data_IF_465703562895
#
_entry.id   IF_465703562895
#
_cell.length_a   1.000
_cell.length_b   1.000
_cell.length_c   1.000
_cell.angle_alpha   90.00
_cell.angle_beta   90.00
_cell.angle_gamma   90.00
#
_symmetry.space_group_name_H-M   'P 1'
#
loop_
_entity.id
_entity.type
_entity.pdbx_description
1 polymer ?
#
# COMPACT_ATOMS: atom_id res chain seq x y z
N UNK A 1 48.17 3.49 -3.01
CA UNK A 1 47.22 3.58 -1.82
C UNK A 1 45.92 3.76 -1.90
N UNK A 2 44.96 3.23 -1.78
CA UNK A 2 43.63 2.61 -2.35
C UNK A 2 42.89 4.04 -1.58
N UNK A 3 41.61 4.83 -2.24
CA UNK A 3 40.79 5.61 -1.51
C UNK A 3 40.01 5.16 -0.61
N UNK A 4 39.82 3.76 -0.31
CA UNK A 4 39.15 3.29 0.63
C UNK A 4 40.21 2.98 2.27
N UNK A 5 41.54 2.92 1.86
CA UNK A 5 42.53 2.77 3.06
C UNK A 5 42.37 4.67 4.07
N UNK A 6 42.31 5.45 2.57
CA UNK A 6 42.36 6.89 3.09
C UNK A 6 40.68 7.13 4.07
N UNK A 7 40.19 6.49 3.15
CA UNK A 7 38.44 6.20 4.69
C UNK A 7 38.39 5.83 5.66
N UNK A 8 39.18 4.72 5.59
CA UNK A 8 38.87 3.70 7.60
C UNK A 8 40.14 4.71 8.05
N UNK A 9 41.31 5.46 7.76
CA UNK A 9 41.87 6.44 8.60
C UNK A 9 41.37 7.53 8.92
N UNK A 10 40.25 7.97 8.30
CA UNK A 10 39.40 9.24 8.67
C UNK A 10 38.70 9.31 10.22
N UNK A 11 39.18 9.63 11.25
CA UNK A 11 38.94 9.64 12.24
C UNK A 11 37.52 10.76 12.64
N UNK A 12 36.22 10.51 11.96
CA UNK A 12 35.15 11.55 12.28
C UNK A 12 34.89 11.54 13.50
N UNK A 13 34.70 12.83 14.24
CA UNK A 13 34.07 13.13 15.76
C UNK A 13 33.05 13.08 15.43
N UNK A 14 32.28 11.95 15.48
CA UNK A 14 30.95 12.07 15.36
C UNK A 14 30.04 13.17 16.79
N UNK A 15 30.62 13.70 17.22
CA UNK A 15 29.86 14.32 18.70
C UNK A 15 29.57 15.67 17.97
N UNK A 16 29.95 16.18 17.22
CA UNK A 16 29.82 17.74 16.73
C UNK A 16 28.78 17.71 15.92
N UNK A 17 28.04 16.30 15.08
CA UNK A 17 26.93 16.33 14.79
C UNK A 17 25.84 16.66 15.08
N UNK A 18 24.77 17.68 15.48
CA UNK A 18 23.04 17.38 16.28
C UNK A 18 22.69 16.25 15.49
N UNK A 19 22.64 15.04 16.17
CA UNK A 19 21.76 13.62 15.74
C UNK A 19 20.17 14.15 15.78
N UNK A 20 19.16 14.73 14.94
CA UNK A 20 18.23 14.78 14.53
C UNK A 20 17.72 13.38 14.74
N UNK A 21 16.89 13.06 15.94
CA UNK A 21 16.31 11.43 15.55
C UNK A 21 15.42 11.60 14.39
N UNK A 22 15.57 10.69 13.91
CA UNK A 22 14.55 9.79 12.79
C UNK A 22 13.03 9.85 13.19
N UNK A 23 12.21 10.50 12.44
CA UNK A 23 10.85 10.54 12.68
C UNK A 23 10.05 8.79 12.69
N UNK A 24 9.19 8.70 13.31
CA UNK A 24 8.99 7.10 13.99
C UNK A 24 8.40 6.67 12.13
N UNK A 25 7.85 7.27 11.24
CA UNK A 25 7.76 6.98 10.12
C UNK A 25 9.31 6.53 9.39
N UNK A 26 9.94 7.02 8.71
CA UNK A 26 11.33 6.91 8.74
C UNK A 26 12.36 6.20 9.52
N UNK A 27 12.31 5.91 10.99
CA UNK A 27 12.91 4.53 11.06
C UNK A 27 12.30 3.43 10.69
N UNK A 28 11.12 3.14 11.17
CA UNK A 28 9.88 2.61 10.58
C UNK A 28 10.12 1.80 9.00
N UNK A 29 10.27 2.66 7.98
CA UNK A 29 10.69 2.59 6.52
C UNK A 29 12.12 2.67 6.46
N UNK A 30 13.31 2.56 7.30
CA UNK A 30 14.21 2.42 7.40
C UNK A 30 14.31 0.88 7.84
N UNK A 31 13.84 0.39 9.01
CA UNK A 31 13.61 -1.15 9.46
C UNK A 31 12.79 -2.19 8.24
N UNK A 32 11.96 -1.59 7.79
CA UNK A 32 11.50 -2.21 6.94
C UNK A 32 12.56 -2.40 5.55
N UNK A 33 13.47 -1.40 5.00
CA UNK A 33 14.08 -1.66 4.14
C UNK A 33 15.16 -2.36 4.03
N UNK A 34 15.51 -2.60 5.79
CA UNK A 34 16.78 -3.44 6.10
C UNK A 34 16.40 -4.88 6.29
N UNK A 35 15.10 -4.74 6.90
CA UNK A 35 14.13 -6.38 6.67
C UNK A 35 14.36 -6.91 5.16
N UNK A 36 13.96 -6.20 3.94
CA UNK A 36 13.91 -6.35 3.05
C UNK A 36 15.35 -6.68 2.45
N UNK A 37 16.05 -6.44 2.75
CA UNK A 37 17.52 -6.22 2.30
C UNK A 37 18.60 -7.61 2.72
N UNK A 38 17.66 -8.34 4.18
CA UNK A 38 18.45 -9.73 4.74
C UNK A 38 17.40 -10.38 4.13
N UNK A 39 18.28 -11.57 3.70
CA UNK A 39 17.53 -12.39 2.51
C UNK A 39 15.93 -12.98 3.23
N UNK A 40 15.34 -13.18 2.95
CA UNK A 40 13.93 -14.33 3.10
C UNK A 40 14.48 -15.62 3.85
N UNK A 41 14.32 -15.93 4.47
CA UNK A 41 14.11 -17.33 4.86
C UNK A 41 12.82 -17.62 4.04
N UNK A 42 12.79 -18.90 3.14
CA UNK A 42 11.38 -19.56 2.45
C UNK A 42 10.53 -19.45 3.13
N UNK A 43 9.18 -18.33 2.21
CA UNK A 43 7.81 -18.46 2.90
C UNK A 43 7.65 -19.85 2.20
N UNK A 44 6.94 -21.08 3.16
CA UNK A 44 6.28 -22.09 2.48
C UNK A 44 4.72 -22.05 2.20
N UNK A 45 4.38 -22.40 0.81
CA UNK A 45 3.20 -22.29 0.36
C UNK A 45 2.18 -22.67 1.04
N UNK A 46 0.97 -22.56 1.49
CA UNK A 46 0.30 -23.20 2.25
C UNK A 46 -1.37 -22.29 1.63
N UNK A 47 -1.25 -23.06 0.45
CA UNK A 47 -3.00 -23.30 -0.63
C UNK A 47 -3.81 -23.78 0.99
N UNK A 48 -5.07 -23.20 0.52
CA UNK A 48 -6.68 -23.96 0.76
C UNK A 48 -6.70 -23.35 2.59
N UNK A 49 -7.96 -22.45 2.31
CA UNK A 49 -9.13 -22.18 3.32
C UNK A 49 -10.50 -21.68 2.48
N UNK A 50 -10.90 -22.73 1.73
CA UNK A 50 -12.04 -22.49 1.23
C UNK A 50 -13.35 -22.87 2.64
N UNK A 51 -14.06 -21.66 2.41
CA UNK A 51 -14.97 -22.21 3.24
C UNK A 51 -15.18 -21.48 4.61
N UNK A 52 -15.51 -20.30 4.75
CA UNK A 52 -17.20 -19.81 5.56
C UNK A 52 -17.41 -18.71 5.23
N UNK A 53 -17.95 -18.73 3.99
CA UNK A 53 -19.58 -17.76 4.42
C UNK A 53 -20.36 -18.22 5.28
N UNK A 54 -20.39 -17.62 6.50
CA UNK A 54 -21.77 -17.80 7.36
C UNK A 54 -22.12 -16.48 7.42
N UNK A 55 -23.06 -15.50 6.88
CA UNK A 55 -23.84 -14.59 7.33
C UNK A 55 -23.76 -14.38 8.67
N UNK A 56 -23.97 -13.00 8.98
CA UNK A 56 -24.33 -13.14 10.58
C UNK A 56 -24.69 -11.52 9.97
N UNK A 57 -25.95 -11.13 9.43
CA UNK A 57 -26.67 -9.78 9.45
C UNK A 57 -28.20 -10.18 10.42
N UNK A 58 -27.88 -9.35 11.47
CA UNK A 58 -28.75 -8.98 12.50
C UNK A 58 -28.42 -9.22 13.97
N UNK A 59 -27.73 -8.64 14.93
CA UNK A 59 -28.32 -7.86 15.74
C UNK A 59 -27.87 -6.30 16.36
N UNK A 60 -28.82 -5.39 15.90
CA UNK A 60 -28.73 -3.92 16.58
C UNK A 60 -28.35 -3.88 17.76
N UNK A 61 -27.95 -2.56 18.19
CA UNK A 61 -27.43 -1.85 19.04
C UNK A 61 -25.84 -1.29 19.27
N UNK A 62 -25.90 -0.01 19.23
CA UNK A 62 -26.69 0.94 19.40
C UNK A 62 -26.27 2.47 18.14
N UNK A 63 -27.02 2.77 17.35
CA UNK A 63 -27.02 3.69 16.70
C UNK A 63 -26.89 4.75 17.18
N UNK A 64 -25.82 5.84 17.14
CA UNK A 64 -25.11 6.85 17.22
C UNK A 64 -25.72 7.83 16.07
N UNK A 65 -26.60 8.33 16.14
CA UNK A 65 -26.65 9.68 15.64
C UNK A 65 -26.60 10.09 13.94
N UNK A 66 -27.37 9.77 12.79
CA UNK A 66 -26.96 10.90 11.83
C UNK A 66 -27.57 12.51 12.39
N UNK A 67 -26.26 13.16 12.79
CA UNK A 67 -26.12 14.39 12.99
C UNK A 67 -25.37 15.12 11.81
N UNK A 68 -25.71 16.08 11.02
CA UNK A 68 -25.12 16.66 10.09
C UNK A 68 -23.39 17.28 10.22
N UNK A 69 -23.05 16.48 9.64
CA UNK A 69 -21.58 17.00 9.70
C UNK A 69 -21.16 18.28 9.85
N UNK A 70 -20.94 19.02 11.19
CA UNK A 70 -20.14 20.33 11.14
C UNK A 70 -19.06 19.83 11.04
N UNK A 71 -18.36 20.48 9.55
CA UNK A 71 -16.77 21.01 9.15
C UNK A 71 -16.09 21.34 10.40
N UNK A 72 -16.36 22.07 11.58
CA UNK A 72 -15.90 22.56 12.43
C UNK A 72 -14.96 21.91 13.09
N UNK A 73 -15.16 19.96 13.16
CA UNK A 73 -14.22 19.26 14.12
C UNK A 73 -14.00 18.37 13.40
N UNK A 74 -12.98 18.58 12.34
CA UNK A 74 -12.30 17.67 11.64
C UNK A 74 -10.93 17.82 12.24
N UNK A 75 -10.13 17.05 13.10
CA UNK A 75 -9.30 17.45 13.51
C UNK A 75 -7.79 17.86 12.62
N UNK A 76 -6.63 17.63 12.14
CA UNK A 76 -5.43 17.88 11.62
C UNK A 76 -5.74 16.38 10.85
N UNK A 77 -6.41 15.78 10.32
CA UNK A 77 -6.51 14.48 10.10
C UNK A 77 -6.46 14.39 8.86
N UNK A 78 -6.49 15.65 7.84
CA UNK A 78 -6.37 15.81 6.35
C UNK A 78 -5.03 15.41 5.75
N UNK A 79 -4.36 14.70 5.07
CA UNK A 79 -2.96 14.57 4.32
C UNK A 79 -2.49 13.56 5.18
N UNK A 80 -3.25 12.32 5.82
CA UNK A 80 -2.57 11.64 6.40
C UNK A 80 -1.98 10.18 5.06
N UNK A 81 -2.90 10.13 4.57
CA UNK A 81 -2.27 9.05 3.14
C UNK A 81 -1.26 9.57 1.96
N UNK A 82 -1.19 10.89 1.97
CA UNK A 82 -0.29 11.23 0.96
C UNK A 82 1.27 11.21 2.42
N UNK A 83 0.95 11.58 3.52
CA UNK A 83 2.40 11.33 3.86
C UNK A 83 2.92 9.99 4.40
N UNK A 84 1.69 9.25 4.16
CA UNK A 84 2.01 7.81 4.34
C UNK A 84 2.33 7.17 3.22
N UNK A 85 2.76 7.39 1.83
CA UNK A 85 2.80 7.14 0.57
C UNK A 85 4.21 7.98 0.12
N UNK A 86 4.43 9.49 0.45
CA UNK A 86 5.49 10.59 -0.13
C UNK A 86 5.94 11.05 0.96
N UNK A 87 6.86 10.96 1.90
CA UNK A 87 7.34 11.64 3.19
C UNK A 87 8.07 12.74 3.09
N UNK A 88 8.46 13.43 1.76
CA UNK A 88 9.22 14.44 1.82
C UNK A 88 8.36 16.17 1.58
N UNK A 89 7.69 15.12 0.49
CA UNK A 89 6.47 16.08 -0.23
C UNK A 89 5.63 15.35 -0.77
N UNK A 90 4.72 15.41 0.28
CA UNK A 90 3.07 14.87 -0.15
C UNK A 90 2.49 15.63 -0.80
N UNK A 91 2.54 15.21 -2.51
CA UNK A 91 1.39 15.83 -3.28
C UNK A 91 0.17 15.89 -2.42
N UNK A 92 -0.89 16.54 -3.47
CA UNK A 92 -2.54 16.79 -2.83
C UNK A 92 -3.26 15.67 -3.41
N UNK A 93 -3.63 14.91 -2.92
CA UNK A 93 -4.63 13.90 -3.41
C UNK A 93 -6.19 14.21 -2.72
N UNK A 94 -6.52 15.34 -2.61
CA UNK A 94 -8.02 15.68 -1.88
C UNK A 94 -9.18 15.21 -2.95
N UNK A 95 -8.70 15.61 -3.91
CA UNK A 95 -9.66 15.27 -5.23
C UNK A 95 -10.28 13.65 -5.48
N UNK A 96 -8.97 12.96 -4.97
CA UNK A 96 -9.35 11.34 -5.11
C UNK A 96 -9.52 10.47 -3.76
N UNK A 97 -9.34 11.08 -2.68
CA UNK A 97 -9.83 10.68 -1.67
C UNK A 97 -11.37 11.17 -0.60
N UNK A 98 -12.05 9.93 0.35
CA UNK A 98 -12.84 10.55 0.63
C UNK A 98 -12.80 11.25 2.36
N UNK A 99 -13.34 11.75 2.74
CA UNK A 99 -12.29 12.18 4.53
C UNK A 99 -14.08 11.81 5.51
N UNK A 100 -13.50 11.51 5.94
CA UNK A 100 -14.77 11.04 7.13
C UNK A 100 -14.32 11.72 8.37
N UNK A 101 -14.83 11.09 9.47
CA UNK A 101 -14.47 11.50 10.52
C UNK A 101 -15.28 10.25 11.79
N UNK A 102 -15.47 9.47 11.38
CA UNK A 102 -17.26 8.31 12.32
C UNK A 102 -15.98 7.71 12.88
N UNK A 103 -16.38 7.76 14.30
CA UNK A 103 -16.04 6.67 15.21
C UNK A 103 -16.98 5.24 15.98
N UNK A 104 -16.17 4.43 16.02
CA UNK A 104 -17.02 3.28 16.74
C UNK A 104 -16.00 2.80 17.60
N UNK A 105 -16.65 2.13 18.97
CA UNK A 105 -15.99 1.70 20.11
C UNK A 105 -16.06 0.27 20.70
N UNK A 106 -15.30 -0.38 21.06
CA UNK A 106 -14.94 -1.19 21.94
C UNK A 106 -14.30 -1.48 22.90
N UNK A 107 -14.12 -3.06 23.41
CA UNK A 107 -13.23 -2.78 24.77
C UNK A 107 -11.94 -2.75 24.11
N UNK A 108 -11.26 -3.00 23.20
CA UNK A 108 -9.95 -2.57 22.71
C UNK A 108 -9.95 -0.83 22.71
N UNK A 109 -11.06 -0.28 22.65
CA UNK A 109 -10.46 1.32 22.59
C UNK A 109 -11.52 1.95 21.34
N UNK A 110 -11.36 3.22 20.71
CA UNK A 110 -12.32 3.88 19.76
C UNK A 110 -11.27 3.94 18.75
N UNK A 111 -11.94 3.39 17.88
CA UNK A 111 -11.30 3.43 16.49
C UNK A 111 -12.06 4.57 15.61
N UNK A 112 -11.29 5.47 14.86
CA UNK A 112 -11.92 6.54 13.89
C UNK A 112 -11.55 6.45 12.72
N UNK A 113 -12.38 6.42 11.40
CA UNK A 113 -12.27 6.83 10.41
C UNK A 113 -11.93 7.77 9.68
N UNK A 114 -10.64 7.72 9.13
CA UNK A 114 -10.27 9.54 8.54
C UNK A 114 -10.29 9.87 7.35
N UNK A 115 -10.07 8.49 6.57
CA UNK A 115 -9.80 8.86 5.08
C UNK A 115 -9.56 7.73 4.51
N UNK A 116 -10.19 7.54 2.97
CA UNK A 116 -10.44 6.32 2.33
C UNK A 116 -9.72 7.09 0.80
N UNK A 117 -9.01 6.17 -0.15
CA UNK A 117 -8.40 6.57 -1.02
C UNK A 117 -8.24 5.90 -2.23
N UNK A 118 -9.04 5.85 -3.07
CA UNK A 118 -8.91 4.42 -4.28
C UNK A 118 -7.94 4.31 -5.41
N UNK A 119 -7.33 3.56 -5.60
CA UNK A 119 -6.02 3.90 -5.91
C UNK A 119 -5.67 2.71 -7.01
N UNK A 120 -6.48 2.36 -8.07
CA UNK A 120 -6.73 1.07 -9.56
C UNK A 120 -7.26 0.02 -8.89
N UNK A 121 -6.21 -0.78 -8.36
CA UNK A 121 -6.39 -2.09 -7.56
C UNK A 121 -5.62 -2.16 -5.97
N UNK A 122 -6.44 -0.87 -5.47
CA UNK A 122 -6.09 -1.38 -3.87
C UNK A 122 -7.22 0.01 -3.08
N UNK A 123 -6.99 -0.11 -2.09
CA UNK A 123 -7.62 1.02 -0.85
C UNK A 123 -6.56 0.82 -0.33
N UNK A 124 -6.47 2.37 0.08
CA UNK A 124 -5.55 3.34 1.28
C UNK A 124 -6.92 3.93 2.08
N UNK A 125 -6.68 3.07 3.12
CA UNK A 125 -7.53 3.42 4.53
C UNK A 125 -6.98 4.29 5.69
N UNK A 126 -7.14 5.79 6.16
CA UNK A 126 -6.48 5.89 7.17
C UNK A 126 -7.62 6.18 8.47
N UNK A 127 -7.04 5.51 9.36
CA UNK A 127 -7.76 5.50 11.13
C UNK A 127 -6.94 6.03 12.53
N UNK A 128 -7.67 6.63 13.13
CA UNK A 128 -7.04 6.82 14.41
C UNK A 128 -7.38 5.77 15.09
N UNK A 129 -6.78 5.04 15.77
CA UNK A 129 -6.76 4.13 17.40
C UNK A 129 -6.67 4.96 18.63
N UNK A 130 -7.45 4.95 19.41
CA UNK A 130 -7.29 5.44 21.17
C UNK A 130 -7.24 3.91 21.69
N UNK A 131 -6.13 3.28 22.08
CA UNK A 131 -6.50 2.30 22.90
C UNK A 131 -7.27 2.70 24.41
N UNK A 132 -7.98 1.39 24.63
CA UNK A 132 -8.44 1.44 26.16
C UNK A 132 -7.56 1.27 26.54
N UNK A 133 -7.42 1.54 28.06
CA UNK A 133 -6.71 1.62 29.35
C UNK A 133 -6.63 0.09 29.77
N UNK A 134 -5.03 -0.38 29.28
CA UNK A 134 -4.36 -1.50 29.77
C UNK A 134 -4.16 -2.15 28.29
N UNK A 135 -4.77 -1.82 27.63
CA UNK A 135 -4.91 -2.09 26.00
C UNK A 135 -2.68 -1.86 25.41
N UNK A 136 -2.21 -3.05 25.00
CA UNK A 136 -1.22 -2.74 24.79
C UNK A 136 -0.82 -2.52 23.42
N UNK A 137 -0.45 -1.75 22.72
CA UNK A 137 -0.61 -0.90 21.63
C UNK A 137 0.48 0.02 21.24
N UNK A 138 1.09 -0.28 20.09
CA UNK A 138 2.34 0.36 20.06
C UNK A 138 2.69 0.36 18.07
N UNK A 139 3.63 1.09 17.55
CA UNK A 139 3.42 1.03 15.87
C UNK A 139 3.76 -0.43 15.64
N UNK A 140 4.36 -1.30 16.52
CA UNK A 140 4.59 -2.73 16.21
C UNK A 140 3.47 -3.52 16.07
N UNK A 141 2.01 -3.01 16.56
CA UNK A 141 0.89 -3.31 16.85
C UNK A 141 0.08 -3.54 15.69
N UNK A 142 -0.46 -4.30 14.84
CA UNK A 142 -0.78 -4.49 12.92
C UNK A 142 -2.28 -4.62 13.60
N UNK A 143 -2.93 -3.11 13.60
CA UNK A 143 -4.72 -3.36 13.39
C UNK A 143 -5.03 -3.35 11.51
N UNK A 144 -5.70 -4.67 11.19
CA UNK A 144 -5.71 -4.87 9.76
C UNK A 144 -7.11 -4.73 9.50
N UNK A 145 -7.29 -3.71 8.50
CA UNK A 145 -8.74 -3.71 7.92
C UNK A 145 -8.89 -4.87 7.06
N UNK A 146 -10.25 -5.26 6.87
CA UNK A 146 -10.52 -6.02 5.99
C UNK A 146 -12.21 -5.27 5.36
N UNK A 147 -11.70 -5.57 3.73
CA UNK A 147 -12.92 -4.34 3.09
C UNK A 147 -14.11 -5.12 2.57
N UNK A 148 -15.34 -4.99 2.37
CA UNK A 148 -16.12 -5.68 1.33
C UNK A 148 -16.20 -4.52 0.18
N UNK A 149 -16.43 -4.49 -1.10
CA UNK A 149 -16.96 -3.74 -1.94
C UNK A 149 -17.94 -3.73 -2.45
N UNK A 150 -18.89 -3.09 -2.48
CA UNK A 150 -20.77 -3.32 -2.89
C UNK A 150 -21.07 -4.72 -2.40
N UNK A 151 -20.46 -5.11 -1.08
CA UNK A 151 -20.76 -6.40 -0.93
C UNK A 151 -20.20 -7.71 -0.89
N UNK A 152 -19.21 -7.43 -1.78
CA UNK A 152 -18.48 -8.73 -2.62
C UNK A 152 -16.91 -8.35 -1.81
N UNK A 153 -16.45 -9.58 -1.56
CA UNK A 153 -15.32 -10.16 -0.96
C UNK A 153 -14.51 -9.70 -2.19
N UNK A 154 -13.84 -8.95 -2.70
CA UNK A 154 -12.64 -9.16 -3.94
C UNK A 154 -11.51 -8.74 -3.17
N UNK A 155 -11.00 -8.79 -1.91
CA UNK A 155 -9.44 -8.60 -1.15
C UNK A 155 -8.47 -9.85 -1.99
N UNK A 156 -7.55 -9.15 -2.33
CA UNK A 156 -6.55 -10.16 -2.58
C UNK A 156 -5.36 -10.44 -1.05
N UNK A 157 -5.13 -8.80 -0.63
CA UNK A 157 -4.00 -8.77 0.49
C UNK A 157 -4.56 -7.63 1.14
N UNK A 158 -4.20 -7.57 2.54
CA UNK A 158 -4.45 -6.53 3.70
C UNK A 158 -2.72 -6.44 4.15
N UNK A 159 -2.91 -5.35 4.41
CA UNK A 159 -1.35 -4.13 4.96
C UNK A 159 -1.89 -3.40 5.77
N UNK A 160 -1.44 -3.80 7.26
CA UNK A 160 -1.58 -2.24 7.81
C UNK A 160 -0.28 -1.95 8.46
N UNK A 161 0.09 -0.55 8.83
CA UNK A 161 0.37 -0.20 9.67
C UNK A 161 0.72 1.03 10.54
N UNK A 162 0.89 0.63 11.83
CA UNK A 162 0.36 1.58 12.76
C UNK A 162 1.33 2.75 13.02
N UNK A 163 1.79 4.09 13.67
CA UNK A 163 2.38 4.84 13.53
C UNK A 163 2.09 5.86 15.02
N UNK A 164 2.75 5.84 15.88
CA UNK A 164 2.34 7.46 17.45
C UNK A 164 2.09 8.23 16.49
N UNK A 165 1.24 8.96 16.96
CA UNK A 165 0.77 10.46 16.57
C UNK A 165 1.00 11.29 17.96
N UNK A 166 0.83 10.94 19.15
CA UNK A 166 0.85 11.45 20.66
C UNK A 166 0.77 10.37 21.61
N UNK A 167 0.75 10.82 22.65
CA UNK A 167 1.00 9.36 23.69
C UNK A 167 -0.71 9.10 23.61
N UNK A 168 -0.73 7.80 24.11
CA UNK A 168 -1.71 6.63 23.43
C UNK A 168 -2.85 7.15 22.18
N UNK A 169 -2.14 8.06 21.02
CA UNK A 169 -3.09 7.65 19.97
C UNK A 169 -2.42 7.41 18.81
N UNK A 170 -2.86 6.31 17.80
CA UNK A 170 -1.88 6.36 16.79
C UNK A 170 -2.65 6.41 15.33
N UNK A 171 -2.02 6.82 14.52
CA UNK A 171 -2.74 6.83 13.07
C UNK A 171 -2.54 5.02 12.67
N UNK A 172 -3.27 4.53 12.09
CA UNK A 172 -3.64 3.30 11.28
C UNK A 172 -3.78 3.23 9.98
N UNK A 173 -2.81 2.88 9.02
CA UNK A 173 -2.64 2.86 7.57
C UNK A 173 -2.86 1.54 7.35
N UNK A 174 -4.30 1.26 6.72
CA UNK A 174 -4.74 -0.23 5.68
C UNK A 174 -4.10 0.54 4.38
N UNK A 175 -3.38 -0.78 3.91
CA UNK A 175 -3.19 -1.28 2.43
C UNK A 175 -4.16 -2.27 1.68
N UNK A 176 -5.11 -2.48 1.30
CA UNK A 176 -6.11 -3.18 0.98
C UNK A 176 -5.67 -3.46 -0.79
N UNK A 177 -5.42 -4.38 -0.96
CA UNK A 177 -4.66 -4.51 -2.51
C UNK A 177 -6.04 -5.57 -2.99
N UNK A 178 -7.30 -5.15 -4.16
CA UNK A 178 -8.29 -5.98 -4.65
C UNK A 178 -7.85 -6.48 -6.44
N UNK A 179 -8.61 -7.16 -6.49
CA UNK A 179 -8.42 -7.78 -7.86
C UNK A 179 -9.32 -6.70 -9.31
N UNK A 180 -10.34 -6.17 -8.82
CA UNK A 180 -10.32 -5.31 -10.24
C UNK A 180 -11.52 -4.50 -9.26
N UNK A 181 -11.52 -3.24 -9.08
CA UNK A 181 -13.02 -2.36 -8.41
C UNK A 181 -14.19 -2.32 -9.03
N UNK A 182 -15.70 -2.03 -8.67
CA UNK A 182 -16.18 -1.65 -9.98
C UNK A 182 -16.06 -0.69 -10.39
N UNK A 183 -16.39 0.06 -11.60
CA UNK A 183 -16.13 1.15 -12.95
C UNK A 183 -17.48 1.66 -13.39
N UNK A 184 -18.93 1.09 -12.65
CA UNK A 184 -20.06 1.78 -13.10
C UNK A 184 -20.30 3.12 -13.33
N UNK A 185 -19.02 4.12 -12.31
CA UNK A 185 -19.68 5.32 -12.21
C UNK A 185 -20.47 5.77 -11.01
N UNK A 186 -20.24 4.87 -10.22
CA UNK A 186 -21.25 4.89 -9.29
C UNK A 186 -20.30 4.92 -8.32
N UNK A 187 -20.42 5.98 -6.78
CA UNK A 187 -19.45 5.69 -5.60
C UNK A 187 -19.48 4.36 -5.01
N UNK A 188 -18.42 3.78 -4.51
CA UNK A 188 -18.12 2.48 -3.88
C UNK A 188 -18.93 2.40 -2.94
N UNK A 189 -19.49 1.35 -2.44
CA UNK A 189 -20.16 0.91 -1.21
C UNK A 189 -19.15 0.37 -0.77
N UNK A 190 -18.32 0.78 1.02
CA UNK A 190 -17.39 -0.29 1.75
C UNK A 190 -17.98 -0.63 2.67
N UNK A 191 -17.54 -1.65 2.93
CA UNK A 191 -17.79 -1.88 4.25
C UNK A 191 -16.27 -2.66 5.13
N UNK A 192 -15.72 -1.86 6.18
CA UNK A 192 -14.88 -1.68 6.11
C UNK A 192 -14.40 -2.25 7.93
N UNK A 193 -14.20 -3.22 8.07
CA UNK A 193 -14.03 -4.06 9.49
C UNK A 193 -12.61 -4.00 9.76
N UNK A 194 -12.60 -3.61 11.27
CA UNK A 194 -11.04 -4.11 11.57
C UNK A 194 -11.37 -5.37 12.77
N UNK A 195 -11.38 -6.56 12.31
CA UNK A 195 -11.61 -7.28 12.65
C UNK A 195 -10.35 -8.72 13.59
N UNK A 196 -9.36 -8.22 13.13
CA UNK A 196 -7.70 -8.51 13.27
C UNK A 196 -6.87 -7.80 13.63
N UNK A 197 -6.20 -8.17 15.31
CA UNK A 197 -4.94 -7.31 15.22
C UNK A 197 -3.65 -8.37 15.76
N UNK A 198 -2.56 -8.04 15.73
CA UNK A 198 -1.98 -8.87 15.33
C UNK A 198 0.09 -7.56 16.10
N UNK A 199 -0.09 -8.53 17.98
CA UNK A 199 1.36 -7.92 18.78
C UNK A 199 1.97 -7.89 18.43
N UNK A 200 3.06 -7.20 19.38
CA UNK A 200 4.72 -7.13 18.70
C UNK A 200 5.20 -8.78 18.79
N UNK A 201 5.85 -8.49 18.12
CA UNK A 201 6.93 -9.58 17.75
C UNK A 201 5.71 -10.97 17.47
N UNK A 202 4.68 -10.90 17.59
CA UNK A 202 3.64 -12.10 17.19
C UNK A 202 3.82 -12.22 15.22
N UNK A 203 4.05 -13.55 14.81
CA UNK A 203 4.07 -13.98 13.40
C UNK A 203 2.60 -14.54 12.67
N UNK A 204 1.95 -14.61 13.68
CA UNK A 204 0.78 -15.12 13.15
C UNK A 204 -0.20 -14.16 11.97
N UNK A 205 0.20 -14.69 10.71
CA UNK A 205 0.28 -14.15 9.70
C UNK A 205 -1.41 -13.26 9.52
N UNK A 206 -2.45 -13.91 9.56
CA UNK A 206 -3.71 -13.45 10.01
C UNK A 206 -4.35 -12.17 11.24
N UNK A 207 -3.29 -12.42 12.15
CA UNK A 207 -3.52 -12.02 13.26
C UNK A 207 -4.64 -12.64 14.25
N UNK A 208 -4.73 -12.27 15.57
CA UNK A 208 -5.92 -12.27 16.12
C UNK A 208 -7.33 -12.01 15.86
N UNK A 209 -8.73 -12.85 16.01
CA UNK A 209 -9.92 -12.09 15.90
C UNK A 209 -10.41 -11.26 17.15
N UNK A 210 -10.77 -10.21 16.66
CA UNK A 210 -11.17 -9.11 17.59
C UNK A 210 -12.70 -9.20 17.90
N UNK A 211 -13.17 -9.42 19.50
CA UNK A 211 -14.73 -9.68 19.71
C UNK A 211 -15.48 -8.11 19.38
N UNK A 212 -16.56 -8.38 18.90
CA UNK A 212 -17.47 -7.07 18.50
C UNK A 212 -16.21 -6.16 17.79
N UNK A 213 -16.05 -6.25 16.46
CA UNK A 213 -15.14 -5.39 15.41
C UNK A 213 -15.36 -4.36 15.21
N UNK A 214 -14.65 -3.08 15.41
CA UNK A 214 -15.00 -2.03 14.81
C UNK A 214 -15.80 -2.12 13.14
N UNK A 215 -17.02 -1.64 12.76
CA UNK A 215 -17.42 -1.66 11.12
C UNK A 215 -17.92 -0.96 11.03
N UNK A 216 -17.31 -0.14 10.19
CA UNK A 216 -17.86 1.09 9.13
C UNK A 216 -18.72 0.67 7.78
N UNK A 217 -20.03 1.85 7.69
CA UNK A 217 -20.27 1.61 6.39
C UNK A 217 -20.14 3.10 5.55
N UNK A 218 -19.45 2.88 4.62
CA UNK A 218 -19.15 4.16 3.94
C UNK A 218 -19.39 4.07 2.54
N UNK A 219 -19.29 5.62 1.96
CA UNK A 219 -19.95 5.27 0.63
C UNK A 219 -18.41 6.60 0.20
N UNK A 220 -17.75 5.63 -1.03
CA UNK A 220 -16.55 6.47 -1.50
C UNK A 220 -16.37 6.56 -3.32
N UNK A 221 -15.62 8.30 -2.82
CA UNK A 221 -16.29 8.43 -4.87
C UNK A 221 -14.83 8.12 -5.18
N UNK A 222 -15.10 7.41 -6.47
CA UNK A 222 -13.62 7.16 -7.37
C UNK A 222 -14.11 7.74 -8.58
N UNK A 223 -15.35 9.07 -8.62
CA UNK A 223 -15.21 9.40 -10.53
C UNK A 223 -14.36 9.90 -10.68
N UNK A 224 -13.84 11.20 -9.80
CA UNK A 224 -12.70 12.06 -10.04
C UNK A 224 -11.05 11.02 -10.76
N UNK A 225 -10.71 10.02 -9.75
CA UNK A 225 -10.06 9.10 -10.68
C UNK A 225 -10.21 8.20 -11.31
N UNK A 226 -11.35 7.68 -12.13
CA UNK A 226 -11.85 7.30 -13.13
C UNK A 226 -11.71 8.17 -14.03
N UNK A 227 -12.11 9.22 -13.81
CA UNK A 227 -12.08 10.19 -15.15
C UNK A 227 -10.25 10.78 -15.55
N UNK A 228 -9.31 10.29 -14.35
CA UNK A 228 -8.12 10.57 -14.67
C UNK A 228 -7.15 9.52 -15.28
N UNK A 229 -7.83 8.69 -14.73
CA UNK A 229 -7.12 7.14 -14.85
C UNK A 229 -6.97 6.75 -17.08
N UNK A 230 -5.67 6.33 -17.06
CA UNK A 230 -5.82 5.97 -18.40
C UNK A 230 -5.03 4.38 -18.57
N UNK A 231 -5.76 3.26 -19.06
CA UNK A 231 -5.59 2.15 -19.46
C UNK A 231 -4.95 2.01 -20.49
N UNK A 232 -4.11 0.93 -20.82
CA UNK A 232 -3.25 0.90 -22.09
C UNK A 232 -3.25 -0.65 -22.26
N UNK A 233 -4.13 -1.10 -23.36
CA UNK A 233 -3.78 -2.85 -23.71
C UNK A 233 -2.44 -3.09 -24.48
N UNK A 234 -1.58 -3.48 -24.22
CA UNK A 234 0.00 -3.90 -24.59
C UNK A 234 -0.30 -5.28 -25.55
N UNK A 235 -0.18 -6.11 -24.43
CA UNK A 235 0.29 -7.69 -24.96
C UNK A 235 1.92 -7.62 -25.90
N UNK A 236 2.61 -6.86 -25.40
CA UNK A 236 3.72 -6.81 -25.91
C UNK A 236 4.94 -7.70 -24.96
N UNK A 237 5.96 -8.62 -25.72
CA UNK A 237 6.57 -9.31 -25.61
C UNK A 237 8.10 -8.69 -25.51
N UNK A 238 9.14 -8.99 -23.96
CA UNK A 238 9.88 -8.59 -23.98
C UNK A 238 11.20 -9.94 -24.02
N UNK A 239 12.18 -10.01 -24.79
CA UNK A 239 13.10 -11.15 -24.90
C UNK A 239 13.99 -10.78 -23.74
N UNK A 240 14.07 -11.67 -22.41
CA UNK A 240 15.13 -11.17 -21.73
C UNK A 240 16.36 -12.46 -21.93
N UNK A 241 17.53 -12.72 -21.30
CA UNK A 241 18.80 -13.57 -21.41
C UNK A 241 17.97 -14.85 -21.30
N UNK A 242 19.01 -15.60 -22.06
CA UNK A 242 19.36 -17.10 -21.98
C UNK A 242 17.65 -17.86 -22.38
N UNK A 243 17.05 -16.61 -23.27
CA UNK A 243 15.62 -17.08 -23.91
C UNK A 243 14.83 -17.14 -23.11
N UNK A 244 14.44 -16.62 -22.07
CA UNK A 244 13.62 -16.47 -20.83
C UNK A 244 12.67 -14.93 -21.64
N UNK A 245 10.98 -15.22 -22.02
CA UNK A 245 10.54 -13.72 -21.46
C UNK A 245 9.66 -13.19 -20.99
N UNK A 246 9.10 -12.33 -20.76
CA UNK A 246 7.92 -11.56 -19.84
C UNK A 246 7.22 -10.71 -20.63
N UNK A 247 6.04 -10.94 -21.01
CA UNK A 247 4.72 -10.32 -21.64
C UNK A 247 4.29 -9.01 -20.64
N UNK A 248 4.34 -8.06 -21.06
CA UNK A 248 3.40 -6.89 -20.86
C UNK A 248 2.30 -6.97 -21.08
N UNK A 249 0.86 -6.83 -20.48
CA UNK A 249 -0.56 -6.95 -20.53
C UNK A 249 -0.91 -5.61 -20.50
N UNK A 250 -0.83 -4.91 -20.02
CA UNK A 250 -1.73 -3.88 -19.40
C UNK A 250 -0.66 -2.58 -18.34
N UNK A 251 -0.93 -1.24 -18.93
CA UNK A 251 -0.39 -0.25 -18.04
C UNK A 251 -1.80 0.62 -17.57
N UNK A 252 -1.68 1.17 -16.25
CA UNK A 252 -2.64 1.84 -15.61
C UNK A 252 -2.20 2.57 -14.97
N UNK A 253 -1.98 4.23 -15.11
CA UNK A 253 -1.53 5.26 -14.88
C UNK A 253 -2.58 6.07 -14.32
N UNK A 254 -2.39 6.35 -13.11
CA UNK A 254 -3.30 7.34 -12.45
C UNK A 254 -2.90 8.40 -11.57
N UNK A 255 -3.50 9.49 -11.18
CA UNK A 255 -2.29 10.60 -10.49
C UNK A 255 -1.90 10.25 -9.43
N UNK A 256 -2.21 8.68 -8.61
CA UNK A 256 -1.70 8.54 -7.70
C UNK A 256 -0.68 7.67 -7.69
N UNK A 257 -0.14 6.76 -9.09
CA UNK A 257 0.91 5.73 -9.07
C UNK A 257 0.01 5.09 -10.96
N UNK A 258 1.45 4.36 -10.79
CA UNK A 258 1.20 3.49 -12.50
C UNK A 258 1.58 2.18 -12.10
N UNK A 259 0.59 1.16 -12.61
CA UNK A 259 0.39 -0.02 -12.48
C UNK A 259 0.93 -0.81 -13.35
N UNK A 260 1.65 -2.00 -13.92
CA UNK A 260 1.85 -2.33 -14.83
C UNK A 260 1.46 -3.92 -14.50
N UNK A 261 0.97 -4.82 -15.54
CA UNK A 261 0.40 -5.79 -14.93
C UNK A 261 1.24 -6.33 -16.43
N UNK A 262 1.39 -8.11 -16.14
CA UNK A 262 2.11 -8.25 -17.06
C UNK A 262 2.51 -10.26 -16.33
N UNK A 263 2.59 -10.91 -17.53
CA UNK A 263 3.16 -12.19 -17.23
C UNK A 263 4.39 -12.60 -17.18
N UNK A 264 5.50 -13.16 -16.39
CA UNK A 264 6.57 -13.61 -16.25
C UNK A 264 6.74 -15.19 -16.12
N UNK A 265 5.98 -16.42 -16.41
CA UNK A 265 6.15 -17.01 -16.06
C UNK A 265 6.82 -17.96 -16.90
N UNK A 266 7.98 -18.37 -15.92
CA UNK A 266 9.25 -18.58 -16.51
C UNK A 266 10.41 -17.59 -16.45
N UNK A 267 10.33 -16.60 -16.06
CA UNK A 267 11.59 -15.89 -15.61
C UNK A 267 11.79 -16.02 -14.50
N UNK A 268 13.57 -15.40 -14.32
CA UNK A 268 13.63 -15.64 -12.23
C UNK A 268 13.40 -15.18 -11.52
N UNK A 269 13.13 -15.05 -10.59
CA UNK A 269 12.60 -14.59 -9.16
C UNK A 269 13.48 -13.41 -9.08
N UNK A 270 15.26 -12.66 -9.79
CA UNK A 270 15.44 -12.00 -9.61
C UNK A 270 15.25 -10.82 -10.78
N UNK A 271 13.45 -10.81 -10.96
CA UNK A 271 13.58 -9.34 -12.12
C UNK A 271 12.79 -8.34 -11.48
N UNK A 272 13.54 -7.75 -11.49
CA UNK A 272 13.08 -6.03 -11.10
C UNK A 272 12.65 -4.81 -12.33
N UNK A 273 12.29 -4.11 -12.21
CA UNK A 273 11.42 -3.16 -12.89
C UNK A 273 11.98 -1.57 -12.61
N UNK A 274 11.72 -0.87 -13.86
CA UNK A 274 12.03 0.76 -13.97
C UNK A 274 11.44 0.79 -15.36
N UNK A 275 11.27 2.24 -14.70
CA UNK A 275 10.49 3.07 -16.12
C UNK A 275 12.15 3.53 -16.33
N UNK A 276 12.09 4.25 -17.70
CA UNK A 276 12.99 5.33 -18.02
C UNK A 276 12.22 6.20 -18.77
N UNK A 277 12.24 7.78 -18.75
CA UNK A 277 11.78 8.53 -19.39
C UNK A 277 12.24 9.06 -20.77
N UNK A 278 11.89 9.52 -21.39
CA UNK A 278 12.65 10.26 -22.66
C UNK A 278 13.69 10.74 -22.44
N UNK A 279 13.86 11.83 -21.42
CA UNK A 279 14.81 12.56 -21.06
C UNK A 279 15.88 11.87 -19.86
N UNK A 280 16.03 10.58 -19.94
CA UNK A 280 16.90 9.63 -19.15
C UNK A 280 16.51 9.27 -17.67
N UNK A 281 15.49 10.18 -17.21
CA UNK A 281 14.86 9.73 -15.94
C UNK A 281 14.55 8.31 -15.74
N UNK A 282 14.80 8.31 -14.12
CA UNK A 282 14.83 6.48 -13.91
C UNK A 282 13.88 6.74 -12.85
N UNK A 283 12.64 6.03 -12.91
CA UNK A 283 11.64 5.65 -12.02
C UNK A 283 11.99 3.79 -11.36
N UNK A 284 12.35 4.06 -10.26
CA UNK A 284 12.33 2.38 -9.74
C UNK A 284 10.30 1.98 -9.28
N UNK A 285 10.59 0.58 -9.00
CA UNK A 285 9.53 0.17 -8.46
C UNK A 285 9.08 0.33 -6.84
N UNK A 286 8.11 0.46 -6.52
CA UNK A 286 7.65 0.53 -4.98
C UNK A 286 7.19 -0.62 -4.75
N UNK A 287 6.45 -0.96 -4.80
CA UNK A 287 5.85 -2.50 -4.81
C UNK A 287 5.59 -3.33 -5.74
N UNK A 288 5.55 -4.63 -5.66
CA UNK A 288 5.18 -5.40 -7.25
C UNK A 288 4.75 -7.05 -6.25
N UNK A 289 4.36 -7.69 -7.48
CA UNK A 289 4.67 -9.18 -6.92
C UNK A 289 4.62 -9.86 -8.29
N UNK A 290 5.05 -11.08 -8.10
CA UNK A 290 5.62 -12.15 -9.60
C UNK A 290 5.25 -13.44 -9.25
N UNK A 291 3.97 -13.66 -9.92
CA UNK A 291 3.54 -15.20 -9.64
C UNK A 291 4.23 -16.17 -10.58
N UNK A 292 4.87 -17.36 -9.87
CA UNK A 292 5.57 -18.90 -10.89
C UNK A 292 4.23 -19.68 -11.87
N UNK A 293 2.97 -18.97 -11.24
CA UNK A 293 1.68 -20.26 -12.01
C UNK A 293 1.42 -19.21 -13.26
N UNK A 294 1.71 -20.01 -14.27
CA UNK A 294 0.84 -19.44 -15.54
C UNK A 294 -0.80 -19.21 -15.31
N UNK A 295 -1.02 -17.89 -15.79
CA UNK A 295 -2.11 -17.19 -16.05
C UNK A 295 -2.49 -16.52 -14.85
N UNK A 296 -1.32 -16.45 -13.56
CA UNK A 296 -2.05 -15.68 -12.39
C UNK A 296 -1.04 -14.47 -12.86
N UNK A 297 -1.74 -13.30 -12.48
CA UNK A 297 -1.70 -12.03 -12.90
C UNK A 297 -0.35 -11.43 -11.42
N UNK A 298 0.69 -10.89 -12.76
CA UNK A 298 2.01 -10.36 -11.87
C UNK A 298 1.69 -9.07 -12.30
N UNK A 299 2.10 -7.87 -11.28
CA UNK A 299 2.19 -6.40 -11.42
C UNK A 299 3.69 -5.92 -10.33
N UNK A 300 3.68 -4.81 -11.20
CA UNK A 300 4.26 -3.89 -10.75
C UNK A 300 3.97 -2.32 -10.21
N UNK A 301 4.50 -1.87 -8.65
CA UNK A 301 4.23 -0.30 -8.76
C UNK A 301 4.61 0.99 -8.97
N UNK A 302 5.02 1.50 -9.87
CA UNK A 302 5.38 2.59 -9.79
C UNK A 302 4.38 3.87 -8.73
N UNK A 303 5.74 4.94 -8.88
CA UNK A 303 5.03 6.60 -8.45
C UNK A 303 4.25 7.04 -9.70
N UNK A 304 3.29 7.82 -9.62
CA UNK A 304 3.04 8.54 -10.93
C UNK A 304 3.80 8.81 -11.54
N UNK A 305 3.22 8.65 -13.35
CA UNK A 305 3.90 9.31 -14.46
C UNK A 305 3.44 10.28 -14.87
N UNK A 306 4.02 11.74 -15.61
CA UNK A 306 3.47 12.30 -16.25
C UNK A 306 3.21 12.34 -17.77
N UNK A 307 2.50 11.65 -18.35
CA UNK A 307 2.43 11.35 -19.97
C UNK A 307 2.42 12.56 -20.72
N UNK A 308 1.98 13.66 -20.36
CA UNK A 308 2.24 15.30 -20.82
C UNK A 308 3.58 15.32 -20.94
N UNK A 309 4.75 15.36 -20.15
CA UNK A 309 6.09 15.29 -20.16
C UNK A 309 7.22 14.86 -21.25
N UNK A 310 6.29 13.42 -21.80
CA UNK A 310 6.84 12.96 -22.85
C UNK A 310 6.35 11.09 -22.05
N UNK A 311 7.15 10.28 -23.44
CA UNK A 311 6.76 8.71 -23.01
C UNK A 311 7.92 8.26 -22.06
N UNK A 312 7.60 6.86 -21.59
CA UNK A 312 8.20 6.41 -20.66
C UNK A 312 8.40 4.77 -21.26
N UNK A 313 9.39 4.03 -20.98
CA UNK A 313 9.92 2.62 -21.44
C UNK A 313 9.98 1.86 -19.66
N UNK A 314 9.07 0.97 -20.01
CA UNK A 314 9.23 0.10 -18.80
C UNK A 314 10.27 -1.01 -19.48
N UNK A 315 11.12 -1.13 -18.25
CA UNK A 315 12.43 -1.60 -18.18
C UNK A 315 12.64 -3.10 -17.60
N UNK A 316 12.53 -4.10 -17.60
CA UNK A 316 13.08 -5.01 -17.03
C UNK A 316 14.44 -5.04 -16.57
N UNK A 317 14.85 -5.22 -15.23
CA UNK A 317 16.36 -4.69 -15.26
C UNK A 317 16.37 -5.93 -13.51
N UNK A 318 18.01 -6.69 -13.56
CA UNK A 318 18.73 -7.80 -13.24
C UNK A 318 18.47 -6.71 -11.30
N UNK A 319 18.03 -8.30 -10.03
CA UNK A 319 18.08 -7.85 -9.33
C UNK A 319 19.26 -6.92 -8.29
N UNK A 320 20.31 -7.35 -8.46
CA UNK A 320 21.75 -6.99 -8.07
C UNK A 320 22.64 -6.07 -8.54
N UNK A 321 22.06 -6.05 -9.92
CA UNK A 321 23.00 -4.98 -11.09
C UNK A 321 22.91 -3.56 -11.57
N UNK A 322 21.35 -4.14 -11.07
CA UNK A 322 20.05 -3.24 -12.01
C UNK A 322 20.41 -2.86 -13.41
N UNK A 323 21.65 -4.08 -14.08
CA UNK A 323 21.74 -3.91 -15.67
C UNK A 323 20.11 -4.23 -16.36
N UNK A 324 19.92 -3.34 -17.59
CA UNK A 324 18.50 -3.76 -18.50
C UNK A 324 18.94 -5.00 -19.25
N UNK A 325 17.92 -5.78 -18.84
CA UNK A 325 18.17 -7.32 -19.29
C UNK A 325 17.08 -7.65 -21.05
N UNK A 326 16.04 -6.22 -21.45
CA UNK A 326 15.82 -6.35 -22.16
C UNK A 326 15.17 -4.74 -22.90
N UNK A 327 14.85 -4.60 -24.14
CA UNK A 327 14.62 -3.33 -24.74
C UNK A 327 13.29 -2.81 -24.21
N UNK A 328 12.70 -3.80 -23.19
CA UNK A 328 11.83 -2.72 -22.64
C UNK A 328 10.35 -2.37 -23.30
N UNK A 329 9.29 -1.58 -23.08
CA UNK A 329 8.53 -1.32 -23.68
C UNK A 329 7.71 0.53 -23.66
N UNK A 330 7.47 0.74 -24.57
CA UNK A 330 6.81 2.16 -24.52
C UNK A 330 5.49 2.19 -23.93
N UNK A 331 5.35 3.06 -23.08
CA UNK A 331 3.70 3.95 -22.44
C UNK A 331 4.05 5.23 -22.80
N UNK A 332 2.91 5.83 -22.91
CA UNK A 332 2.82 7.29 -23.41
C UNK A 332 3.23 7.89 -22.20
#
# INVERSE_FOLDING_TARGET
MSIFEKWNEMNLDISQYETEPLSDLEQKRWVNRVKNKLGRHRMMTARRWVGFAAVLILAMGVTLSYGKLTLAKIPATAGQIERFIHSETPPDYSAYKTVFGESAENAYGKLTLNEVLVDSDRLLISSTFEPAKGIDFSYQTQLMPSVLVDGEDIQLTRGSQSIKVVEGMYTVYGDISVRELPRNGQPLQLTIAYDRISGKGEYEITGKPIEQPWIFHVEVSSSELNAAMKTIDMNETISLPQGQTVTIERAILTPISTLIYFDAAGASDSLRWKLVSDSGQEILESKGYVSEEPGERSYIRFGPIDSSQGSYRIVPIGFNDREELGSGVQIP
#
